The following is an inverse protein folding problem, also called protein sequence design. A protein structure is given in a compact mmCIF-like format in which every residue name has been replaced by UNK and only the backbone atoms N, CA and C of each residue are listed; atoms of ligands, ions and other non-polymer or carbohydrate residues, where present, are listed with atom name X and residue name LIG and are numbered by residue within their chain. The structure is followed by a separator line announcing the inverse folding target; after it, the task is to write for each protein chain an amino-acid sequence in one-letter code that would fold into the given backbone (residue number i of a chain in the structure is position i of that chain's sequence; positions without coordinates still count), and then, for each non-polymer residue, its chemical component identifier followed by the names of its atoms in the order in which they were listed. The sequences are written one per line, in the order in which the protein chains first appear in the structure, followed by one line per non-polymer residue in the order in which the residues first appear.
data_IF_755682486823
#
_entry.id   IF_755682486823
#
_cell.length_a   1.000
_cell.length_b   1.000
_cell.length_c   1.000
_cell.angle_alpha   90.00
_cell.angle_beta   90.00
_cell.angle_gamma   90.00
#
_symmetry.space_group_name_H-M   'P 1'
#
loop_
_entity.id
_entity.type
_entity.pdbx_description
1 polymer ?
#
# COMPACT_ATOMS: atom_id res chain seq x y z
N UNK A 1 -14.01 -20.39 10.67
CA UNK A 1 -13.40 -20.30 8.93
C UNK A 1 -11.95 -20.56 9.86
N UNK A 2 -11.39 -21.25 8.62
CA UNK A 2 -9.84 -21.64 8.58
C UNK A 2 -9.39 -20.40 7.47
N UNK A 3 -8.30 -19.28 8.26
CA UNK A 3 -7.92 -18.72 7.60
C UNK A 3 -6.13 -18.70 7.88
N UNK A 4 -5.37 -18.23 7.15
CA UNK A 4 -4.15 -18.06 6.97
C UNK A 4 -3.74 -16.29 7.33
N UNK A 5 -3.44 -15.60 8.43
CA UNK A 5 -2.62 -14.27 8.60
C UNK A 5 -2.27 -14.06 7.59
N UNK A 6 -2.69 -12.60 7.01
CA UNK A 6 -1.90 -11.41 6.27
C UNK A 6 -0.76 -10.77 6.54
N UNK A 7 0.28 -11.11 5.39
CA UNK A 7 1.58 -9.94 6.62
C UNK A 7 1.23 -8.62 6.57
N UNK A 8 1.32 -8.16 8.00
CA UNK A 8 1.44 -6.73 7.74
C UNK A 8 2.30 -5.87 7.05
N UNK A 9 2.07 -4.64 6.69
CA UNK A 9 3.23 -4.16 6.32
C UNK A 9 4.08 -3.91 7.57
N UNK A 10 5.31 -3.78 7.87
CA UNK A 10 6.32 -3.02 8.62
C UNK A 10 7.47 -1.85 8.17
N UNK A 11 7.08 -1.58 6.74
CA UNK A 11 7.92 -0.59 6.34
C UNK A 11 9.44 -0.96 6.70
N UNK A 12 10.09 -1.77 6.70
CA UNK A 12 11.60 -2.29 7.29
C UNK A 12 12.23 -3.40 6.67
N UNK A 13 11.81 -4.24 5.86
CA UNK A 13 12.24 -5.72 5.88
C UNK A 13 12.70 -5.89 4.34
N UNK A 14 13.61 -5.50 3.71
CA UNK A 14 14.57 -5.38 2.26
C UNK A 14 15.28 -6.61 1.86
N UNK A 15 16.22 -6.31 2.99
CA UNK A 15 17.40 -7.32 2.45
C UNK A 15 18.21 -7.43 4.01
N UNK A 16 18.77 -8.10 4.44
CA UNK A 16 19.69 -8.70 5.60
C UNK A 16 20.88 -9.02 4.87
N UNK A 17 22.25 -8.67 5.36
CA UNK A 17 23.57 -9.25 4.21
C UNK A 17 22.81 -8.84 2.63
N UNK A 18 23.45 -10.41 2.08
CA UNK A 18 23.30 -10.29 0.56
C UNK A 18 21.64 -11.25 0.41
N UNK A 19 20.64 -11.08 1.53
CA UNK A 19 19.91 -12.17 1.11
C UNK A 19 18.59 -10.63 1.15
N UNK A 20 17.87 -10.82 -0.20
CA UNK A 20 16.92 -10.13 -0.59
C UNK A 20 15.24 -10.57 0.13
N UNK A 21 14.46 -9.57 0.50
CA UNK A 21 13.30 -10.05 0.92
C UNK A 21 12.17 -9.32 -0.12
N UNK A 22 11.53 -10.18 -0.36
CA UNK A 22 10.34 -9.64 -1.73
C UNK A 22 8.73 -10.45 -1.24
N UNK A 23 7.88 -9.68 -2.12
CA UNK A 23 6.67 -10.11 -1.65
C UNK A 23 6.24 -10.29 0.02
N UNK A 24 5.43 -11.38 0.42
CA UNK A 24 5.11 -11.43 1.63
C UNK A 24 6.10 -11.38 2.51
N UNK A 25 7.35 -12.32 2.14
CA UNK A 25 8.24 -12.38 3.18
C UNK A 25 9.06 -10.88 3.75
N UNK A 26 8.51 -10.05 2.63
CA UNK A 26 9.02 -8.74 3.32
C UNK A 26 8.17 -7.85 3.66
N UNK A 27 6.44 -8.29 4.08
CA UNK A 27 5.61 -7.43 4.27
C UNK A 27 4.92 -6.51 3.43
N UNK A 28 5.32 -6.69 2.28
CA UNK A 28 5.07 -6.41 1.51
C UNK A 28 3.37 -5.94 0.67
N UNK A 29 2.69 -6.38 1.14
CA UNK A 29 1.38 -6.44 1.05
C UNK A 29 0.78 -5.24 1.33
N UNK A 30 -0.07 -4.40 0.28
CA UNK A 30 -0.86 -2.88 1.13
C UNK A 30 -1.90 -3.17 1.65
N UNK A 31 -1.52 -2.36 2.77
CA UNK A 31 -2.45 -1.94 3.84
C UNK A 31 -3.80 -1.34 3.24
N UNK A 32 -4.70 -1.65 3.94
CA UNK A 32 -6.24 -1.50 3.38
C UNK A 32 -7.08 -2.51 2.61
N UNK A 33 -6.32 -2.14 1.26
CA UNK A 33 -7.17 -3.25 0.42
C UNK A 33 -6.59 -4.81 0.44
N UNK A 34 -5.16 -5.11 1.31
CA UNK A 34 -4.73 -6.25 1.43
C UNK A 34 -4.27 -6.87 -0.06
N UNK A 35 -3.43 -6.07 -0.77
CA UNK A 35 -3.18 -6.63 -2.52
C UNK A 35 -1.82 -7.08 -2.08
N UNK A 36 -1.67 -8.15 -2.11
CA UNK A 36 -0.32 -8.73 -2.23
C UNK A 36 0.14 -9.27 -4.17
N UNK A 37 -0.34 -9.57 -4.68
CA UNK A 37 0.25 -9.63 -5.98
C UNK A 37 0.89 -9.18 -6.77
N UNK A 38 0.12 -7.95 -7.15
CA UNK A 38 0.94 -6.65 -7.87
C UNK A 38 2.19 -6.38 -6.79
N UNK A 39 2.45 -6.70 -5.82
CA UNK A 39 3.38 -5.94 -4.98
C UNK A 39 4.45 -7.11 -4.66
N UNK A 40 4.33 -8.26 -4.96
CA UNK A 40 5.12 -9.73 -5.06
C UNK A 40 5.86 -9.05 -6.28
N UNK A 41 5.05 -9.19 -7.51
CA UNK A 41 5.60 -9.06 -8.68
C UNK A 41 6.42 -7.52 -8.92
N UNK A 42 5.99 -6.52 -8.53
CA UNK A 42 6.70 -5.17 -8.44
C UNK A 42 8.20 -5.46 -7.40
N UNK A 43 8.25 -5.92 -6.08
CA UNK A 43 9.10 -6.16 -5.51
C UNK A 43 10.69 -7.00 -6.11
N UNK A 44 10.06 -7.89 -6.97
CA UNK A 44 10.98 -8.95 -7.67
C UNK A 44 11.76 -8.23 -8.58
N UNK A 45 10.55 -7.60 -9.54
CA UNK A 45 11.29 -6.67 -10.52
C UNK A 45 12.61 -5.67 -9.91
N UNK A 46 12.10 -4.99 -8.67
CA UNK A 46 13.71 -4.05 -8.18
C UNK A 46 14.49 -4.91 -7.54
N UNK A 47 13.96 -5.77 -6.51
CA UNK A 47 15.04 -7.07 -6.20
C UNK A 47 16.12 -7.41 -7.53
N UNK A 48 15.36 -7.82 -8.83
CA UNK A 48 16.25 -8.01 -9.79
C UNK A 48 17.25 -6.37 -10.37
N UNK A 49 16.75 -5.54 -10.41
CA UNK A 49 17.60 -3.97 -11.15
C UNK A 49 18.44 -4.71 -10.02
N UNK A 50 18.42 -4.35 -8.42
CA UNK A 50 19.26 -4.41 -7.83
C UNK A 50 20.14 -5.28 -7.62
N UNK A 51 20.17 -6.38 -8.02
CA UNK A 51 20.81 -7.53 -7.85
C UNK A 51 22.18 -7.46 -9.37
N UNK A 52 21.09 -6.90 -10.84
CA UNK A 52 21.68 -6.40 -11.98
C UNK A 52 22.75 -5.44 -11.73
N UNK A 53 23.12 -4.43 -10.63
CA UNK A 53 23.12 -2.95 -10.34
C UNK A 53 24.21 -3.46 -9.63
N UNK A 54 24.12 -4.81 -9.30
CA UNK A 54 25.60 -5.17 -8.31
C UNK A 54 25.27 -4.26 -6.56
N UNK A 55 24.05 -3.78 -6.25
CA UNK A 55 23.78 -2.61 -5.49
C UNK A 55 22.51 -3.27 -4.68
N UNK A 56 22.55 -4.02 -3.81
CA UNK A 56 21.32 -4.22 -3.13
C UNK A 56 20.42 -2.98 -2.29
N UNK A 57 21.10 -1.68 -1.91
CA UNK A 57 20.47 -0.62 -1.31
C UNK A 57 19.56 -0.07 -2.63
N UNK A 58 19.69 -0.52 -3.67
CA UNK A 58 18.71 0.03 -4.98
C UNK A 58 17.28 -0.60 -4.51
N UNK A 59 17.52 -1.62 -4.13
CA UNK A 59 15.82 -2.70 -3.89
C UNK A 59 15.15 -1.06 -3.09
N UNK A 60 15.52 -1.37 -2.30
CA UNK A 60 14.97 0.04 -1.09
C UNK A 60 14.76 0.87 -1.62
N UNK A 61 15.69 1.87 -2.50
CA UNK A 61 15.57 3.12 -2.69
C UNK A 61 14.60 3.24 -3.41
N UNK A 62 14.05 2.49 -4.86
CA UNK A 62 13.03 2.14 -5.79
C UNK A 62 12.18 1.72 -5.11
N UNK A 63 11.72 0.43 -4.17
CA UNK A 63 10.66 0.88 -3.51
C UNK A 63 10.20 1.91 -2.75
N UNK A 64 10.97 3.14 -2.13
CA UNK A 64 10.30 3.55 -1.45
C UNK A 64 9.88 4.92 -2.19
N UNK A 65 10.56 4.99 -3.05
CA UNK A 65 10.33 6.00 -4.40
C UNK A 65 9.54 6.07 -4.79
N UNK A 66 8.80 4.52 -4.87
CA UNK A 66 7.48 4.59 -6.33
C UNK A 66 6.10 4.39 -5.04
N UNK A 67 6.58 3.73 -3.46
CA UNK A 67 5.66 3.33 -3.10
C UNK A 67 4.99 3.80 -1.57
N UNK A 68 6.38 4.36 -1.06
CA UNK A 68 5.93 4.81 0.33
C UNK A 68 4.94 5.50 0.79
N UNK A 69 4.54 6.78 0.02
CA UNK A 69 3.44 7.77 0.44
C UNK A 69 2.70 7.18 0.30
N UNK A 70 2.22 6.07 -0.54
CA UNK A 70 1.22 5.62 -0.94
C UNK A 70 0.62 4.54 0.42
N UNK A 71 1.42 3.47 0.80
CA UNK A 71 1.63 2.85 1.87
C UNK A 71 1.07 3.32 3.04
N UNK A 72 1.85 4.42 3.08
CA UNK A 72 1.53 5.61 4.68
C UNK A 72 0.12 5.81 4.62
N UNK A 73 -0.21 5.98 3.17
CA UNK A 73 -1.63 6.52 3.40
C UNK A 73 -2.55 5.79 3.54
N UNK A 74 -2.54 4.30 2.80
CA UNK A 74 -3.29 3.06 3.12
C UNK A 74 -3.35 3.02 4.46
N UNK A 75 -1.98 2.71 5.14
CA UNK A 75 -2.18 2.39 6.86
C UNK A 75 -3.13 3.26 7.39
N UNK A 76 -2.96 4.60 7.22
CA UNK A 76 -4.12 5.68 7.91
C UNK A 76 -5.03 5.23 7.95
N UNK A 77 -5.62 4.86 6.75
CA UNK A 77 -6.83 4.41 6.10
C UNK A 77 -7.72 2.94 7.03
N UNK A 78 -6.86 2.42 7.01
CA UNK A 78 -6.48 0.45 7.34
C UNK A 78 -6.99 1.17 9.31
N UNK A 79 -6.39 1.77 10.20
CA UNK A 79 -6.07 2.40 11.34
C UNK A 79 -7.12 3.34 11.63
N UNK A 80 -7.75 3.55 10.80
CA UNK A 80 -8.93 4.48 11.04
C UNK A 80 -10.60 4.11 10.71
N UNK A 81 -10.35 2.85 9.49
CA UNK A 81 -11.50 2.51 9.15
C UNK A 81 -12.06 1.04 9.39
N UNK A 82 -10.63 0.27 10.11
CA UNK A 82 -10.74 -1.17 9.87
C UNK A 82 -10.17 -1.82 11.39
N UNK A 83 -10.44 -0.48 12.30
CA UNK A 83 -10.22 -0.92 13.73
C UNK A 83 -11.70 -1.61 13.82
N UNK A 84 -12.66 -1.11 14.08
CA UNK A 84 -13.89 -1.38 14.85
C UNK A 84 -15.48 -1.06 13.80
N UNK A 85 -16.22 -1.98 14.34
CA UNK A 85 -17.57 -1.60 13.44
C UNK A 85 -17.89 -0.43 13.18
N UNK A 86 -17.90 0.61 13.95
CA UNK A 86 -17.84 2.29 13.75
C UNK A 86 -17.33 2.80 12.78
N UNK A 87 -16.13 2.44 13.00
CA UNK A 87 -15.12 2.50 11.44
C UNK A 87 -15.35 1.58 10.15
N UNK A 88 -15.99 0.93 10.01
CA UNK A 88 -16.04 0.13 9.08
C UNK A 88 -17.72 0.50 8.70
N UNK A 89 -18.48 0.81 9.19
CA UNK A 89 -19.92 1.60 8.50
C UNK A 89 -19.68 3.41 8.17
N UNK A 90 -18.89 3.58 8.80
CA UNK A 90 -18.19 5.04 8.24
C UNK A 90 -17.51 4.99 6.84
N UNK A 91 -16.90 4.00 6.97
CA UNK A 91 -16.48 3.33 5.41
C UNK A 91 -17.31 3.12 4.11
N UNK A 92 -18.42 2.61 4.83
CA UNK A 92 -19.44 1.98 3.64
C UNK A 92 -20.17 3.08 3.28
N UNK A 93 -20.78 4.23 4.55
CA UNK A 93 -20.96 4.99 4.05
C UNK A 93 -20.47 6.14 2.77
N UNK A 94 -19.38 6.24 3.56
CA UNK A 94 -18.34 7.16 2.20
C UNK A 94 -18.14 6.64 1.15
N UNK A 95 -17.80 5.37 0.87
CA UNK A 95 -18.36 4.53 -0.34
C UNK A 95 -19.75 4.50 -1.02
N UNK A 96 -20.41 5.08 -0.10
CA UNK A 96 -22.29 5.59 -1.05
C UNK A 96 -21.92 6.13 -1.84
N UNK A 97 -20.57 7.19 -2.03
CA UNK A 97 -20.42 8.65 -2.88
C UNK A 97 -19.60 8.02 -4.42
N UNK A 98 -20.27 8.04 -5.75
CA UNK A 98 -19.48 8.02 -6.60
C UNK A 98 -17.73 8.95 -6.83
N UNK A 99 -17.70 10.04 -6.19
CA UNK A 99 -16.29 10.67 -6.32
C UNK A 99 -15.53 10.27 -5.25
N UNK A 100 -15.71 9.33 -4.47
CA UNK A 100 -15.28 8.04 -3.53
C UNK A 100 -14.85 6.69 -4.13
N UNK A 101 -15.78 6.47 -5.37
CA UNK A 101 -15.52 5.19 -6.01
C UNK A 101 -14.48 5.71 -6.90
N UNK A 102 -14.79 6.53 -7.47
CA UNK A 102 -13.54 6.89 -8.51
C UNK A 102 -12.37 7.44 -8.30
N UNK A 103 -12.28 8.14 -6.94
CA UNK A 103 -10.92 8.71 -6.67
C UNK A 103 -10.58 7.13 -6.37
N UNK A 104 -11.16 6.15 -6.03
CA UNK A 104 -10.25 4.51 -4.97
C UNK A 104 -10.12 4.16 -6.43
N UNK A 105 -10.97 3.74 -7.33
CA UNK A 105 -10.36 3.01 -8.78
C UNK A 105 -9.56 3.40 -9.18
N UNK A 106 -9.00 4.97 -9.73
CA UNK A 106 -7.58 5.64 -9.99
C UNK A 106 -6.46 5.46 -9.03
N UNK A 107 -6.81 5.53 -7.96
CA UNK A 107 -5.68 5.02 -7.09
C UNK A 107 -5.13 3.91 -6.77
N UNK A 108 -6.20 2.52 -6.88
CA UNK A 108 -6.44 1.17 -6.53
C UNK A 108 -6.80 0.29 -7.44
N UNK A 109 -6.97 0.65 -8.31
CA UNK A 109 -6.88 -0.39 -9.83
C UNK A 109 -5.93 0.20 -11.07
N UNK A 110 -5.83 1.62 -11.47
CA UNK A 110 -5.44 2.09 -12.35
C UNK A 110 -3.84 2.60 -12.02
N UNK A 111 -3.33 2.05 -10.12
CA UNK A 111 -2.10 2.63 -9.68
C UNK A 111 -1.87 3.83 -10.05
N UNK A 112 -3.01 4.78 -10.31
CA UNK A 112 -2.39 6.16 -10.60
C UNK A 112 -1.83 6.82 -8.68
N UNK A 113 -0.67 7.25 -9.05
CA UNK A 113 0.28 7.84 -7.87
C UNK A 113 1.21 8.88 -7.76
N UNK A 114 0.55 9.46 -8.58
CA UNK A 114 0.78 11.03 -8.97
C UNK A 114 0.44 11.76 -7.44
N UNK A 115 1.45 12.32 -7.14
CA UNK A 115 1.04 13.75 -5.78
C UNK A 115 0.04 14.32 -5.82
N UNK A 116 -0.75 14.30 -7.22
CA UNK A 116 -2.14 15.08 -7.28
C UNK A 116 -3.07 14.15 -6.69
N UNK A 117 -3.41 13.27 -7.64
CA UNK A 117 -4.28 11.98 -7.20
C UNK A 117 -4.31 11.71 -5.61
N UNK A 118 -2.96 11.32 -4.82
CA UNK A 118 -3.04 11.40 -3.77
C UNK A 118 -3.18 12.17 -2.98
N UNK A 119 -3.07 13.57 -2.97
CA UNK A 119 -3.27 14.91 -2.32
C UNK A 119 -5.24 15.13 -2.85
N UNK A 120 -5.50 14.61 -3.96
CA UNK A 120 -6.92 14.53 -3.79
C UNK A 120 -7.62 13.72 -3.10
N UNK A 121 -7.27 12.24 -2.92
CA UNK A 121 -7.30 11.16 -2.27
C UNK A 121 -7.79 11.36 -0.50
N UNK A 122 -6.25 12.41 0.11
CA UNK A 122 -6.45 12.92 1.05
C UNK A 122 -7.74 13.82 1.55
N UNK A 123 -7.57 15.12 0.70
CA UNK A 123 -9.03 15.66 0.60
C UNK A 123 -10.19 15.70 0.44
N UNK A 124 -10.70 14.36 -0.30
CA UNK A 124 -11.64 13.92 -0.22
C UNK A 124 -11.76 12.92 1.06
N UNK A 125 -11.12 12.26 1.95
CA UNK A 125 -11.53 11.89 3.08
C UNK A 125 -11.38 12.43 4.16
N UNK A 126 -10.45 13.83 4.15
CA UNK A 126 -10.66 14.61 4.99
C UNK A 126 -12.03 15.28 5.50
N UNK A 127 -12.91 15.29 4.25
CA UNK A 127 -14.00 15.59 4.51
C UNK A 127 -15.29 14.66 5.37
N UNK A 128 -14.61 13.77 5.69
CA UNK A 128 -15.54 12.75 6.30
C UNK A 128 -15.15 12.43 7.75
N UNK A 129 -13.45 12.94 7.99
CA UNK A 129 -13.14 12.57 9.45
C UNK A 129 -13.87 13.54 10.51
N UNK A 130 -14.49 14.77 10.23
CA UNK A 130 -15.46 15.42 10.67
C UNK A 130 -16.85 15.57 10.55
#
# INVERSE_FOLDING_TARGET
MRGYKVPLWKNGLYNMGNILFVGDSATQVMPFTYEGIYYAMKSGEFAAEAIINNRLSLYRKLWRKRFLSRFMLMRTLESVFLRNDAGAERLFDMFSRTDVQEASMRLWLRKDAGRGSLLSYVNLFRKFLH
#
